data_IF_792988161707
#
_entry.id   IF_792988161707
#
_cell.length_a   1.000
_cell.length_b   1.000
_cell.length_c   1.000
_cell.angle_alpha   90.00
_cell.angle_beta   90.00
_cell.angle_gamma   90.00
#
_symmetry.space_group_name_H-M   'P 1'
#
loop_
_entity.id
_entity.type
_entity.pdbx_description
1 polymer ?
#
# COMPACT_ATOMS: atom_id res chain seq x y z
N UNK A 1 -0.84 -3.91 -0.78
CA UNK A 1 -1.93 -4.09 0.02
C UNK A 1 -0.77 -5.21 0.38
N UNK A 2 -0.06 -6.43 0.42
CA UNK A 2 0.63 -7.48 1.21
C UNK A 2 1.86 -6.68 1.87
N UNK A 3 2.51 -6.09 1.36
CA UNK A 3 3.73 -5.09 2.12
C UNK A 3 2.74 -4.15 3.14
N UNK A 4 1.86 -3.78 3.42
CA UNK A 4 1.20 -3.28 4.40
C UNK A 4 0.66 -4.06 5.25
N UNK A 5 0.02 -5.13 4.89
CA UNK A 5 -0.58 -6.45 6.13
C UNK A 5 0.98 -6.55 6.76
N UNK A 6 2.02 -7.32 5.91
CA UNK A 6 3.18 -7.69 6.36
C UNK A 6 4.36 -6.86 7.15
N UNK A 7 3.61 -5.87 7.41
CA UNK A 7 4.62 -4.36 8.06
C UNK A 7 5.75 -4.18 7.61
N UNK A 8 5.48 -4.06 6.19
CA UNK A 8 6.80 -3.85 5.05
C UNK A 8 7.78 -5.02 5.48
N UNK A 9 7.43 -6.45 5.79
CA UNK A 9 8.41 -7.79 5.48
C UNK A 9 8.64 -8.14 4.22
N UNK A 10 7.35 -7.76 3.58
CA UNK A 10 6.86 -8.47 1.97
C UNK A 10 7.20 -7.04 1.33
N UNK A 11 7.61 -6.67 -0.13
CA UNK A 11 7.62 -5.49 -0.57
C UNK A 11 7.14 -6.26 -1.96
N UNK A 12 6.23 -4.83 -1.98
CA UNK A 12 5.03 -4.84 -3.25
C UNK A 12 6.20 -3.53 -4.36
N UNK A 13 6.78 -5.23 -5.72
CA UNK A 13 7.28 -4.71 -6.47
C UNK A 13 6.84 -4.12 -7.80
N UNK A 14 7.42 -3.30 -8.62
CA UNK A 14 7.07 -2.97 -10.41
C UNK A 14 7.35 -3.73 -10.82
N UNK A 15 6.48 -4.35 -11.89
CA UNK A 15 6.56 -4.94 -13.11
C UNK A 15 5.97 -4.31 -14.03
N UNK A 16 6.92 -4.52 -15.43
CA UNK A 16 6.47 -3.57 -16.68
C UNK A 16 6.56 -4.60 -18.16
N UNK A 17 5.64 -4.88 -18.60
CA UNK A 17 5.62 -5.63 -20.11
C UNK A 17 6.17 -4.98 -20.82
N UNK A 18 7.00 -5.33 -21.70
CA UNK A 18 8.00 -4.90 -22.88
C UNK A 18 7.54 -5.03 -23.75
N UNK A 19 7.27 -4.60 -25.44
CA UNK A 19 6.96 -5.00 -26.49
C UNK A 19 7.76 -5.49 -26.89
N UNK A 20 7.58 -6.55 -28.25
CA UNK A 20 8.87 -6.38 -29.44
C UNK A 20 8.02 -6.36 -30.80
N UNK A 21 9.22 -6.09 -31.37
CA UNK A 21 8.41 -6.37 -33.43
C UNK A 21 8.63 -7.80 -33.86
N UNK A 22 8.60 -8.73 -33.16
CA UNK A 22 8.79 -10.12 -33.86
C UNK A 22 8.03 -11.02 -33.55
N UNK A 23 7.35 -11.03 -32.82
CA UNK A 23 6.03 -11.73 -32.12
C UNK A 23 5.02 -11.44 -31.49
N UNK A 24 3.65 -11.56 -30.92
CA UNK A 24 2.82 -11.25 -30.41
C UNK A 24 2.68 -11.53 -28.71
N UNK A 25 2.45 -11.68 -28.19
CA UNK A 25 2.42 -11.99 -26.98
C UNK A 25 0.58 -11.70 -25.93
N UNK A 26 0.45 -12.78 -25.89
CA UNK A 26 -0.85 -12.65 -24.90
C UNK A 26 -0.44 -13.41 -23.61
N UNK A 27 -0.87 -12.67 -22.29
CA UNK A 27 -0.75 -13.01 -20.80
C UNK A 27 -2.14 -13.05 -20.14
N UNK A 28 -2.38 -13.89 -19.55
CA UNK A 28 -3.95 -13.43 -18.70
C UNK A 28 -3.30 -13.42 -16.88
N UNK A 29 -4.05 -12.15 -16.52
CA UNK A 29 -3.40 -11.71 -15.36
C UNK A 29 -4.72 -12.23 -14.25
N UNK A 30 -4.73 -13.01 -13.55
CA UNK A 30 -5.87 -13.01 -12.08
C UNK A 30 -5.19 -12.34 -10.84
N UNK A 31 -6.06 -11.26 -10.28
CA UNK A 31 -5.80 -10.69 -8.83
C UNK A 31 -6.84 -11.07 -7.99
N UNK A 32 -6.25 -11.08 -7.07
CA UNK A 32 -7.29 -11.85 -5.78
C UNK A 32 -7.17 -10.39 -4.93
N UNK A 33 -7.87 -9.77 -4.32
CA UNK A 33 -8.42 -8.14 -4.21
C UNK A 33 -9.11 -8.80 -2.45
N UNK A 34 -9.06 -7.87 -1.17
CA UNK A 34 -10.04 -8.12 -0.42
C UNK A 34 -11.63 -7.16 -0.83
N UNK A 35 -12.51 -7.51 -0.11
CA UNK A 35 -13.60 -7.17 -0.07
C UNK A 35 -13.49 -5.19 0.15
N UNK A 36 -14.26 -4.66 -0.66
CA UNK A 36 -14.30 -2.92 0.03
C UNK A 36 -14.39 -2.30 0.93
N UNK A 37 -15.56 -3.48 2.14
CA UNK A 37 -15.24 -2.64 3.52
C UNK A 37 -14.66 -3.59 4.36
N UNK A 38 -13.31 -4.23 3.84
CA UNK A 38 -12.29 -5.27 4.81
C UNK A 38 -11.34 -4.44 4.99
N UNK A 39 -11.44 -3.89 6.47
CA UNK A 39 -10.26 -3.07 7.02
C UNK A 39 -8.97 -4.15 7.06
N UNK A 40 -7.87 -3.64 6.28
CA UNK A 40 -6.43 -3.83 6.41
C UNK A 40 -5.75 -3.02 7.51
N UNK A 41 -4.82 -3.68 8.00
CA UNK A 41 -3.81 -3.44 9.14
C UNK A 41 -2.55 -4.08 9.03
N UNK A 42 -1.09 -3.91 9.32
CA UNK A 42 -0.46 -4.79 9.76
C UNK A 42 -1.19 -6.09 10.86
N UNK A 43 -0.99 -7.39 10.58
CA UNK A 43 -1.13 -8.14 11.08
C UNK A 43 -0.54 -8.48 12.73
N UNK A 44 -1.27 -8.31 13.55
CA UNK A 44 -0.83 -8.05 14.99
C UNK A 44 0.58 -9.35 15.20
N UNK A 45 0.88 -10.44 14.98
CA UNK A 45 2.02 -11.41 14.39
C UNK A 45 3.23 -10.61 14.32
N UNK A 46 3.51 -9.65 13.32
CA UNK A 46 4.27 -9.24 12.87
C UNK A 46 4.30 -7.72 13.60
N UNK A 47 3.78 -7.04 14.12
CA UNK A 47 3.85 -6.00 15.38
C UNK A 47 4.72 -6.55 16.92
N UNK A 48 5.35 -5.54 17.45
CA UNK A 48 5.81 -5.82 18.42
C UNK A 48 6.17 -4.59 18.54
N UNK A 49 6.86 -4.20 19.96
CA UNK A 49 7.91 -3.07 20.80
C UNK A 49 8.91 -2.44 19.62
N UNK A 50 9.73 -3.60 19.33
CA UNK A 50 10.76 -3.56 18.56
C UNK A 50 10.72 -3.66 16.90
N UNK A 51 9.34 -4.00 16.61
CA UNK A 51 8.78 -3.51 14.72
C UNK A 51 7.38 -2.96 15.02
N UNK A 52 7.42 -1.54 15.56
CA UNK A 52 6.17 -1.20 15.63
C UNK A 52 5.15 -1.13 14.10
N UNK A 53 3.91 -0.84 14.44
CA UNK A 53 3.27 -0.49 12.89
C UNK A 53 3.72 0.44 12.35
N UNK A 54 4.08 0.21 10.96
CA UNK A 54 4.13 0.97 9.76
C UNK A 54 3.40 1.61 9.42
N UNK A 55 2.01 1.30 9.42
CA UNK A 55 0.93 1.75 8.74
C UNK A 55 -0.35 1.74 9.62
N UNK A 56 -1.02 2.61 9.35
CA UNK A 56 -2.44 3.12 9.69
C UNK A 56 -3.25 1.82 9.41
N UNK A 57 -4.41 1.74 10.30
CA UNK A 57 -5.60 0.70 9.84
C UNK A 57 -6.41 1.38 8.45
N UNK A 58 -6.87 1.15 7.24
CA UNK A 58 -7.85 1.50 6.51
C UNK A 58 -8.98 0.34 6.23
N UNK A 59 -9.53 1.32 5.66
CA UNK A 59 -10.43 0.52 4.49
C UNK A 59 -9.94 -0.03 3.35
N UNK A 60 -10.19 -1.42 2.51
CA UNK A 60 -9.87 -1.43 1.30
C UNK A 60 -10.93 -0.14 -0.04
N UNK A 61 -11.43 0.22 -0.02
CA UNK A 61 -12.16 1.30 -0.36
C UNK A 61 -11.08 2.61 -0.47
N UNK A 62 -10.65 2.92 0.64
CA UNK A 62 -9.47 4.08 0.99
C UNK A 62 -8.66 3.79 0.19
N UNK A 63 -8.10 2.98 0.11
CA UNK A 63 -7.36 2.21 -0.45
C UNK A 63 -7.21 2.75 -2.11
N UNK A 64 -8.41 1.75 -2.77
CA UNK A 64 -8.70 1.51 -3.84
C UNK A 64 -8.81 3.21 -4.54
N UNK A 65 -9.49 4.28 -3.99
CA UNK A 65 -9.58 5.62 -4.29
C UNK A 65 -7.78 6.24 -4.13
N UNK A 66 -7.27 5.90 -3.33
CA UNK A 66 -5.53 6.99 -3.40
C UNK A 66 -5.00 6.30 -4.41
N UNK A 67 -5.07 4.41 -4.55
CA UNK A 67 -4.40 4.11 -5.45
C UNK A 67 -4.64 4.72 -6.89
N UNK A 68 -5.88 5.11 -7.47
CA UNK A 68 -6.25 5.24 -8.89
C UNK A 68 -5.95 7.11 -8.42
N UNK A 69 -5.97 7.83 -7.39
CA UNK A 69 -5.58 9.30 -7.15
C UNK A 69 -4.18 9.58 -7.53
N UNK A 70 -3.65 8.62 -7.07
CA UNK A 70 -2.09 8.50 -7.24
C UNK A 70 -1.41 7.91 -8.80
N UNK A 71 -2.47 7.75 -9.46
CA UNK A 71 -1.92 7.30 -11.04
C UNK A 71 -0.97 5.71 -10.70
N UNK A 72 -1.55 4.88 -9.79
CA UNK A 72 -0.80 3.85 -9.70
C UNK A 72 0.79 4.09 -9.38
N UNK A 73 1.21 5.29 -8.91
CA UNK A 73 2.72 5.39 -8.16
C UNK A 73 2.86 4.80 -6.31
N UNK A 74 3.56 3.64 -6.65
CA UNK A 74 3.32 2.78 -4.94
C UNK A 74 3.89 3.97 -4.10
N UNK A 75 4.69 4.74 -4.14
CA UNK A 75 5.44 5.33 -3.10
C UNK A 75 4.31 5.97 -2.48
N UNK A 76 3.77 6.89 -3.85
CA UNK A 76 2.56 8.17 -3.00
C UNK A 76 1.30 7.08 -2.09
N UNK A 77 1.19 6.13 -2.77
CA UNK A 77 -0.22 5.24 -1.85
C UNK A 77 0.27 4.94 -0.92
N UNK A 78 1.55 4.43 -0.69
CA UNK A 78 2.35 4.17 0.78
C UNK A 78 2.38 4.99 1.75
N UNK A 79 2.99 6.33 1.05
CA UNK A 79 2.95 7.37 1.72
C UNK A 79 1.67 7.77 3.11
N UNK A 80 0.65 7.79 2.19
CA UNK A 80 -0.59 8.10 2.52
C UNK A 80 -1.47 6.93 3.88
N UNK A 81 -0.75 5.70 3.62
CA UNK A 81 -1.01 5.04 4.66
C UNK A 81 -0.24 4.55 5.76
N UNK A 82 1.00 4.86 5.70
CA UNK A 82 2.30 5.34 6.95
C UNK A 82 1.78 6.01 7.93
N UNK A 83 1.91 5.52 9.26
CA UNK A 83 1.61 6.35 10.66
C UNK A 83 3.57 6.86 10.38
N UNK A 84 3.10 8.34 10.61
CA UNK A 84 4.11 9.45 10.53
C UNK A 84 4.79 9.57 12.01
N UNK A 85 5.75 9.48 12.38
CA UNK A 85 5.73 9.65 14.10
C UNK A 85 6.37 11.06 14.30
N UNK A 86 5.99 12.10 13.71
CA UNK A 86 6.17 13.33 14.40
C UNK A 86 5.11 14.69 13.23
N UNK A 87 4.41 14.51 13.35
CA UNK A 87 2.92 15.88 12.94
C UNK A 87 2.93 15.99 14.00
N UNK A 88 3.84 16.63 14.63
CA UNK A 88 3.71 17.76 15.74
C UNK A 88 2.38 18.90 15.21
N UNK A 89 1.11 18.75 16.14
CA UNK A 89 0.61 19.75 15.77
C UNK A 89 0.83 20.80 15.62
N UNK A 90 0.87 21.83 14.89
CA UNK A 90 1.56 23.06 15.05
C UNK A 90 0.53 23.52 15.74
N UNK A 91 0.67 24.23 17.17
CA UNK A 91 0.07 25.38 17.72
C UNK A 91 -0.56 26.12 17.29
N UNK A 92 -1.82 26.39 16.74
CA UNK A 92 -2.62 27.54 16.49
C UNK A 92 -2.15 28.93 17.35
N UNK A 93 -1.84 29.94 17.32
CA UNK A 93 -1.62 31.34 17.98
C UNK A 93 -0.90 31.25 18.80
N UNK A 94 0.46 31.94 18.38
CA UNK A 94 0.72 33.54 19.16
C UNK A 94 0.85 34.19 17.93
#
# INVERSE_FOLDING_TARGET
MMEIVTNGLLHSVEHRAVTNSSAARLSVVSVIMPEMDSRIEPAAALVSEQEPAKFRPFLFREFNEAYADAGCDREVVLHRFRIHPNLIPSDPLE
#
